data_IF_855398585976
#
_entry.id   IF_855398585976
#
_cell.length_a   1.000
_cell.length_b   1.000
_cell.length_c   1.000
_cell.angle_alpha   90.00
_cell.angle_beta   90.00
_cell.angle_gamma   90.00
#
_symmetry.space_group_name_H-M   'P 1'
#
loop_
_entity.id
_entity.type
_entity.pdbx_description
1 polymer ?
#
# COMPACT_ATOMS: atom_id res chain seq x y z
N UNK A 1 -12.01 -23.75 -1.60
CA UNK A 1 -12.54 -22.72 -2.89
C UNK A 1 -10.83 -22.10 -3.22
N UNK A 2 -9.99 -21.74 -4.06
CA UNK A 2 -9.25 -21.46 -4.35
C UNK A 2 -9.24 -20.26 -5.24
N UNK A 3 -8.39 -19.26 -5.24
CA UNK A 3 -8.13 -18.02 -6.24
C UNK A 3 -7.45 -17.76 -6.93
N UNK A 4 -6.73 -17.88 -7.74
CA UNK A 4 -5.67 -17.43 -8.43
C UNK A 4 -5.76 -16.43 -8.75
N UNK A 5 -4.78 -15.82 -8.24
CA UNK A 5 -4.38 -14.10 -8.47
C UNK A 5 -2.94 -13.84 -9.04
N UNK A 6 -2.83 -12.30 -8.65
CA UNK A 6 -1.33 -11.71 -8.76
C UNK A 6 -1.24 -11.67 -10.41
N UNK A 7 0.19 -11.23 -10.60
CA UNK A 7 0.59 -10.88 -12.25
C UNK A 7 0.62 -11.66 -12.62
N UNK A 8 0.49 -12.82 -12.49
CA UNK A 8 0.61 -13.83 -13.64
C UNK A 8 -1.13 -13.83 -14.19
N UNK A 9 -2.05 -13.93 -13.59
CA UNK A 9 -3.76 -13.59 -13.73
C UNK A 9 -3.82 -12.43 -14.70
N UNK A 10 -3.09 -11.29 -14.31
CA UNK A 10 -3.38 -10.52 -14.61
C UNK A 10 -2.65 -9.69 -16.17
N UNK A 11 -1.88 -10.69 -16.65
CA UNK A 11 -1.21 -10.77 -17.71
C UNK A 11 0.05 -9.99 -17.84
N UNK A 12 0.66 -9.12 -16.50
CA UNK A 12 1.93 -8.56 -16.05
C UNK A 12 2.65 -9.29 -15.36
N UNK A 13 2.76 -10.57 -15.72
CA UNK A 13 3.83 -11.24 -15.04
C UNK A 13 5.52 -11.35 -15.79
N UNK A 14 6.34 -11.23 -15.03
CA UNK A 14 7.53 -11.02 -15.52
C UNK A 14 8.23 -12.46 -15.09
N UNK A 15 9.60 -13.01 -15.89
CA UNK A 15 10.19 -14.17 -15.68
C UNK A 15 10.68 -14.58 -14.16
N UNK A 16 10.40 -13.29 -13.34
CA UNK A 16 10.33 -13.33 -11.96
C UNK A 16 9.08 -13.37 -11.09
N UNK A 17 8.12 -13.57 -11.79
CA UNK A 17 6.91 -13.49 -11.02
C UNK A 17 6.05 -14.52 -10.51
N UNK A 18 5.57 -14.57 -9.26
CA UNK A 18 5.43 -15.71 -8.51
C UNK A 18 3.82 -15.61 -8.66
N UNK A 19 3.07 -17.35 -9.03
CA UNK A 19 1.50 -17.49 -8.46
C UNK A 19 0.93 -17.30 -7.45
N UNK A 20 0.03 -16.32 -7.05
CA UNK A 20 -0.52 -15.75 -6.53
C UNK A 20 -1.47 -16.82 -6.18
N UNK A 21 -2.01 -17.15 -4.78
CA UNK A 21 -3.31 -18.31 -4.31
C UNK A 21 -3.81 -17.74 -3.03
N UNK A 22 -4.98 -17.34 -3.41
CA UNK A 22 -5.88 -17.52 -1.89
C UNK A 22 -6.82 -18.83 -1.52
N UNK A 23 -6.09 -19.54 -0.68
CA UNK A 23 -7.12 -20.89 -0.63
C UNK A 23 -8.18 -20.82 0.95
N UNK A 24 -9.18 -21.19 0.54
CA UNK A 24 -10.00 -20.77 1.51
C UNK A 24 -10.43 -22.63 2.29
N UNK A 25 -10.42 -23.17 3.15
CA UNK A 25 -10.95 -24.34 3.57
C UNK A 25 -12.11 -23.90 4.48
N UNK A 26 -13.03 -24.95 4.75
CA UNK A 26 -14.34 -24.91 5.81
C UNK A 26 -13.62 -24.18 6.80
N UNK A 27 -12.69 -24.66 7.53
CA UNK A 27 -12.02 -24.45 8.65
C UNK A 27 -10.65 -24.74 9.07
N UNK A 28 -9.79 -23.53 9.82
CA UNK A 28 -8.42 -24.25 10.14
C UNK A 28 -8.28 -24.18 11.77
N UNK A 29 -7.58 -24.20 11.52
CA UNK A 29 -6.14 -23.89 13.62
C UNK A 29 -5.83 -22.79 13.31
N UNK A 30 -5.43 -22.41 12.38
CA UNK A 30 -4.84 -20.99 12.44
C UNK A 30 -4.38 -20.91 10.22
N UNK A 31 -4.91 -19.34 9.97
CA UNK A 31 -4.25 -18.66 8.97
C UNK A 31 -3.12 -18.88 8.70
N UNK A 32 -2.77 -19.31 7.76
CA UNK A 32 -0.72 -19.18 7.01
C UNK A 32 -0.64 -18.77 5.96
N UNK A 33 0.28 -18.57 5.60
CA UNK A 33 1.17 -18.04 4.19
C UNK A 33 2.29 -19.54 4.27
N UNK A 34 2.24 -19.94 2.89
CA UNK A 34 3.80 -20.30 2.39
C UNK A 34 3.74 -20.31 1.05
N UNK A 35 5.31 -20.84 0.67
CA UNK A 35 5.30 -20.18 -0.48
C UNK A 35 6.71 -21.77 -1.18
N UNK A 36 6.13 -22.06 -1.70
CA UNK A 36 7.13 -23.28 -2.74
C UNK A 36 6.88 -23.60 -4.44
N UNK A 37 7.72 -24.48 -4.74
CA UNK A 37 8.05 -24.52 -6.25
C UNK A 37 6.88 -25.68 -6.41
N UNK A 38 6.15 -25.11 -7.88
CA UNK A 38 4.92 -26.00 -8.51
C UNK A 38 5.52 -26.65 -9.77
N UNK A 39 6.40 -27.30 -10.34
CA UNK A 39 7.02 -27.47 -11.62
C UNK A 39 7.99 -26.50 -11.89
N UNK A 40 8.60 -25.91 -11.11
CA UNK A 40 9.44 -24.51 -11.08
C UNK A 40 8.88 -23.39 -11.50
N UNK A 41 7.94 -23.16 -10.81
CA UNK A 41 7.10 -21.85 -10.75
C UNK A 41 6.82 -21.34 -9.18
N UNK A 42 7.01 -20.39 -9.01
CA UNK A 42 7.08 -20.18 -7.17
C UNK A 42 5.71 -19.84 -7.26
N UNK A 43 5.24 -20.28 -6.29
CA UNK A 43 4.04 -19.94 -5.67
C UNK A 43 4.13 -19.67 -4.54
N UNK A 44 2.95 -18.52 -4.42
CA UNK A 44 2.99 -18.14 -3.08
C UNK A 44 0.60 -18.22 -2.37
N UNK A 45 1.15 -18.94 -1.33
CA UNK A 45 -0.52 -19.30 -0.76
C UNK A 45 -0.84 -18.93 0.54
N UNK A 46 -1.74 -18.18 0.18
CA UNK A 46 -2.70 -17.13 1.18
C UNK A 46 -3.73 -18.10 2.03
N UNK A 47 -3.68 -18.76 2.92
CA UNK A 47 -3.94 -19.79 3.37
C UNK A 47 -5.34 -20.00 4.63
N UNK A 48 -6.83 -19.44 4.42
CA UNK A 48 -7.75 -19.02 5.22
C UNK A 48 -8.89 -19.80 5.54
N UNK A 49 -9.46 -19.70 6.06
CA UNK A 49 -10.45 -20.05 6.60
C UNK A 49 -11.58 -19.01 6.56
N UNK A 50 -13.05 -18.62 6.23
CA UNK A 50 -14.10 -17.60 6.14
C UNK A 50 -14.07 -16.49 6.95
N UNK A 51 -13.43 -16.92 8.45
CA UNK A 51 -12.91 -16.23 9.70
C UNK A 51 -12.07 -15.50 9.51
N UNK A 52 -11.26 -15.98 9.15
CA UNK A 52 -10.01 -15.41 8.95
C UNK A 52 -9.81 -14.45 7.82
N UNK A 53 -10.11 -15.06 6.52
CA UNK A 53 -10.16 -14.29 5.63
C UNK A 53 -10.80 -13.03 5.76
N UNK A 54 -12.18 -12.82 6.44
CA UNK A 54 -12.44 -11.76 7.07
C UNK A 54 -12.02 -10.90 7.90
N UNK A 55 -11.53 -11.50 8.85
CA UNK A 55 -10.36 -10.86 9.99
C UNK A 55 -9.44 -9.66 8.98
N UNK A 56 -8.58 -10.84 7.89
CA UNK A 56 -7.86 -10.08 7.25
C UNK A 56 -8.77 -9.19 6.58
N UNK A 57 -9.42 -9.03 5.48
CA UNK A 57 -9.90 -8.38 4.98
C UNK A 57 -10.57 -6.89 5.57
N UNK A 58 -11.34 -6.41 6.69
CA UNK A 58 -11.55 -5.51 7.95
C UNK A 58 -10.85 -4.81 8.89
N UNK A 59 -9.93 -5.58 9.32
CA UNK A 59 -8.67 -5.55 10.28
C UNK A 59 -7.69 -5.27 9.59
N UNK A 60 -6.67 -5.87 8.78
CA UNK A 60 -5.64 -6.11 8.69
C UNK A 60 -5.04 -5.31 7.26
N UNK A 61 -5.89 -5.68 6.16
CA UNK A 61 -5.56 -4.43 5.30
C UNK A 61 -6.18 -3.22 5.47
N UNK A 62 -7.55 -3.68 6.02
CA UNK A 62 -7.92 -2.16 5.97
C UNK A 62 -7.37 -0.94 7.32
N UNK A 63 -6.45 -1.89 8.59
CA UNK A 63 -5.63 -0.73 9.06
C UNK A 63 -4.36 -0.52 8.44
N UNK A 64 -3.83 -1.00 7.49
CA UNK A 64 -2.61 -0.82 6.60
C UNK A 64 -3.00 0.29 5.80
N UNK A 65 -4.13 -0.01 5.10
CA UNK A 65 -4.76 0.83 3.53
C UNK A 65 -4.06 -0.29 3.09
N UNK A 66 -3.24 -1.39 2.78
CA UNK A 66 -3.35 -2.04 1.52
C UNK A 66 -4.16 -3.09 1.34
N UNK A 67 -4.72 -3.63 0.16
CA UNK A 67 -6.03 -4.02 0.33
C UNK A 67 -5.65 -5.20 -0.75
N UNK A 68 -4.96 -5.71 -0.01
CA UNK A 68 -3.92 -7.49 -0.42
C UNK A 68 -4.99 -8.28 -0.73
N UNK A 69 -5.57 -8.74 0.01
CA UNK A 69 -6.47 -10.27 0.01
C UNK A 69 -7.55 -9.91 -0.40
N UNK A 70 -8.18 -8.67 -0.24
CA UNK A 70 -9.61 -8.30 -1.19
C UNK A 70 -9.82 -8.53 -2.52
N UNK A 71 -8.55 -7.32 -2.87
CA UNK A 71 -8.32 -7.29 -4.60
C UNK A 71 -7.92 -8.99 -4.95
N UNK A 72 -7.23 -9.82 -4.59
CA UNK A 72 -6.33 -10.79 -4.67
C UNK A 72 -7.78 -11.81 -5.52
N UNK A 73 -8.97 -11.70 -4.40
CA UNK A 73 -10.01 -12.47 -4.41
C UNK A 73 -11.14 -11.79 -5.20
N UNK A 74 -11.37 -10.69 -5.57
CA UNK A 74 -11.89 -9.87 -6.51
C UNK A 74 -11.19 -9.90 -8.01
N UNK A 75 -10.13 -9.60 -8.33
CA UNK A 75 -9.47 -9.90 -9.60
C UNK A 75 -8.83 -11.72 -9.77
N UNK A 76 -8.72 -12.22 -9.02
CA UNK A 76 -8.66 -13.69 -8.92
C UNK A 76 -9.37 -14.58 -10.11
N UNK A 77 -8.72 -15.96 -10.55
CA UNK A 77 -9.54 -16.67 -11.07
C UNK A 77 -9.88 -18.18 -10.23
N UNK A 78 -11.08 -18.06 -10.10
CA UNK A 78 -11.65 -19.17 -9.36
C UNK A 78 -11.00 -20.84 -9.91
N UNK A 79 -10.26 -21.43 -8.99
CA UNK A 79 -10.26 -23.03 -9.53
C UNK A 79 -11.10 -23.94 -8.73
N UNK A 80 -11.29 -24.66 -9.52
CA UNK A 80 -11.73 -24.91 -10.52
C UNK A 80 -12.28 -23.94 -11.50
N UNK A 81 -13.50 -23.64 -10.92
CA UNK A 81 -14.89 -22.91 -11.40
C UNK A 81 -15.25 -22.16 -10.46
N UNK A 82 -15.91 -21.09 -10.47
CA UNK A 82 -16.91 -20.27 -10.11
C UNK A 82 -17.76 -21.34 -8.82
N UNK A 83 -18.29 -20.88 -8.24
CA UNK A 83 -19.10 -21.41 -6.41
C UNK A 83 -19.83 -20.47 -6.03
N UNK A 84 -20.89 -20.93 -5.67
CA UNK A 84 -21.88 -19.60 -4.75
C UNK A 84 -21.10 -19.04 -3.74
N UNK A 85 -20.41 -19.57 -3.28
CA UNK A 85 -19.58 -19.24 -1.69
C UNK A 85 -18.18 -18.49 -2.50
N UNK A 86 -17.71 -18.74 -3.90
CA UNK A 86 -16.72 -17.64 -4.17
C UNK A 86 -17.19 -16.85 -4.35
N UNK A 87 -18.15 -16.91 -5.26
CA UNK A 87 -19.33 -15.51 -5.86
C UNK A 87 -19.48 -14.19 -4.70
N UNK A 88 -20.40 -15.13 -3.32
CA UNK A 88 -20.43 -14.40 -2.65
C UNK A 88 -19.07 -13.59 -1.78
N UNK A 89 -17.88 -14.18 -1.55
CA UNK A 89 -17.05 -13.98 -1.01
C UNK A 89 -16.08 -12.54 -1.92
N UNK A 90 -16.34 -12.95 -3.44
CA UNK A 90 -16.12 -11.79 -4.25
C UNK A 90 -16.89 -10.54 -4.20
N UNK A 91 -18.22 -11.01 -4.17
CA UNK A 91 -19.54 -9.80 -3.57
C UNK A 91 -18.86 -8.95 -2.74
N UNK A 92 -18.31 -9.68 -1.26
CA UNK A 92 -17.72 -8.93 0.12
C UNK A 92 -16.85 -7.96 -0.32
N UNK A 93 -15.11 -8.67 -1.14
CA UNK A 93 -14.32 -7.99 -1.45
C UNK A 93 -14.43 -6.62 -2.24
N UNK A 94 -15.39 -6.84 -3.47
CA UNK A 94 -16.15 -5.68 -4.17
C UNK A 94 -16.63 -4.54 -3.27
N UNK A 95 -17.54 -5.06 -2.41
CA UNK A 95 -17.97 -4.20 -1.12
C UNK A 95 -17.02 -3.35 -0.31
N UNK A 96 -16.02 -3.99 0.21
CA UNK A 96 -15.05 -3.90 1.54
C UNK A 96 -14.10 -2.61 -0.12
N UNK A 97 -13.51 -2.87 -1.05
CA UNK A 97 -12.76 -2.15 -2.06
C UNK A 97 -13.60 -0.82 -2.23
N UNK A 98 -14.61 -0.83 -2.62
CA UNK A 98 -15.37 -0.02 -3.27
C UNK A 98 -15.43 1.33 -1.63
N UNK A 99 -16.03 0.37 -0.79
CA UNK A 99 -16.03 1.30 0.59
C UNK A 99 -14.73 2.02 1.11
N UNK A 100 -13.77 1.93 0.24
CA UNK A 100 -12.53 2.32 0.75
C UNK A 100 -11.62 2.00 2.14
N UNK A 101 -10.83 2.58 2.44
CA UNK A 101 -10.12 2.53 3.44
C UNK A 101 -10.59 3.39 4.76
N UNK A 102 -10.45 2.98 5.83
CA UNK A 102 -11.04 3.52 6.75
C UNK A 102 -10.30 5.36 6.54
N UNK A 103 -11.19 6.50 7.08
CA UNK A 103 -10.22 7.80 7.27
C UNK A 103 -9.27 7.56 8.23
N UNK A 104 -8.03 8.77 7.65
CA UNK A 104 -7.35 9.31 8.75
C UNK A 104 -7.87 9.73 9.52
N UNK A 105 -7.35 9.58 11.23
CA UNK A 105 -7.89 10.40 12.20
C UNK A 105 -7.09 11.76 11.82
N UNK A 106 -7.36 12.62 13.08
CA UNK A 106 -6.41 13.95 12.45
C UNK A 106 -4.51 13.80 13.09
N UNK A 107 -4.87 12.61 13.92
CA UNK A 107 -3.42 12.40 14.62
C UNK A 107 -2.87 11.75 13.72
N UNK A 108 -3.60 10.93 12.38
CA UNK A 108 -2.70 9.58 11.38
C UNK A 108 -2.36 10.96 10.47
N UNK A 109 -3.44 11.87 9.93
CA UNK A 109 -2.96 12.93 9.27
C UNK A 109 -1.47 13.88 9.26
N UNK A 110 -1.75 13.96 10.69
CA UNK A 110 -0.18 14.96 11.07
C UNK A 110 0.50 14.07 10.90
N UNK A 111 0.93 13.52 11.40
CA UNK A 111 1.60 12.19 11.56
C UNK A 111 2.27 12.15 9.92
N UNK A 112 1.69 11.52 9.36
CA UNK A 112 2.70 11.44 8.10
C UNK A 112 2.52 12.75 7.21
N UNK A 113 2.27 13.68 7.79
CA UNK A 113 2.64 15.61 7.19
C UNK A 113 3.72 15.49 7.44
N UNK A 114 4.22 15.34 9.20
CA UNK A 114 5.23 15.28 9.71
C UNK A 114 6.24 15.03 9.39
N UNK A 115 6.23 13.30 8.95
CA UNK A 115 7.13 12.43 8.13
C UNK A 115 7.86 12.73 6.47
N UNK A 116 6.30 13.76 5.81
CA UNK A 116 7.01 14.04 4.74
C UNK A 116 7.60 15.16 4.99
N UNK A 117 7.11 16.33 5.79
CA UNK A 117 7.83 17.57 5.67
C UNK A 117 9.79 17.23 6.35
N UNK A 118 9.67 16.21 7.38
CA UNK A 118 10.60 16.05 7.66
C UNK A 118 12.00 15.20 6.19
N UNK A 119 11.66 14.56 5.78
CA UNK A 119 12.06 14.23 4.74
C UNK A 119 12.42 14.78 3.36
N UNK A 120 11.59 15.92 3.37
CA UNK A 120 11.56 16.90 2.16
C UNK A 120 12.65 17.58 2.76
N UNK A 121 12.60 17.96 3.61
CA UNK A 121 13.80 18.47 4.26
C UNK A 121 15.41 18.21 3.98
N UNK A 122 14.87 16.88 4.48
CA UNK A 122 16.76 15.71 4.04
C UNK A 122 16.85 15.78 2.54
N UNK A 123 15.80 15.40 1.85
CA UNK A 123 16.17 15.68 0.20
C UNK A 123 16.33 17.37 -0.04
N UNK A 124 16.36 18.66 0.59
CA UNK A 124 16.70 19.48 0.08
C UNK A 124 17.91 20.03 0.70
N UNK A 125 18.59 19.37 1.43
CA UNK A 125 19.75 19.67 1.63
C UNK A 125 20.86 18.38 2.28
N UNK A 126 21.18 17.28 1.76
CA UNK A 126 21.41 15.90 1.61
C UNK A 126 22.98 16.51 1.58
N UNK A 127 23.78 15.77 2.55
CA UNK A 127 25.03 15.44 2.78
C UNK A 127 25.84 14.62 1.99
N UNK A 128 25.20 13.91 1.38
CA UNK A 128 25.53 12.80 0.02
C UNK A 128 24.42 12.31 -1.00
N UNK A 129 25.09 11.83 -2.22
CA UNK A 129 23.98 11.38 -3.13
C UNK A 129 23.21 10.46 -2.29
N UNK A 130 24.27 9.86 -1.46
CA UNK A 130 23.03 8.07 -1.06
C UNK A 130 22.62 8.59 0.03
N UNK A 131 22.76 9.51 0.69
CA UNK A 131 21.24 10.34 1.65
C UNK A 131 20.26 10.54 1.10
N UNK A 132 20.20 11.55 -0.06
CA UNK A 132 19.10 12.07 -1.00
C UNK A 132 18.78 10.46 -1.91
N UNK A 133 19.03 10.08 -2.28
CA UNK A 133 18.77 8.01 -2.48
C UNK A 133 17.73 7.79 -1.26
N UNK A 134 18.41 7.69 -0.25
CA UNK A 134 17.33 6.87 0.38
C UNK A 134 16.29 7.46 1.39
N UNK A 135 16.56 9.13 1.73
CA UNK A 135 15.04 9.79 1.79
C UNK A 135 14.35 9.87 0.92
N UNK A 136 14.62 9.94 -0.33
CA UNK A 136 13.74 10.17 -1.97
C UNK A 136 13.06 8.59 -1.88
N UNK A 137 13.55 7.86 -1.66
CA UNK A 137 13.17 6.25 -2.17
C UNK A 137 12.14 6.31 -0.46
N UNK A 138 12.27 6.86 0.35
CA UNK A 138 11.47 6.67 1.55
C UNK A 138 10.31 7.78 0.75
N UNK A 139 10.23 8.93 0.45
CA UNK A 139 9.39 10.50 0.43
C UNK A 139 8.57 9.46 -0.62
N UNK A 140 9.58 8.90 -1.43
CA UNK A 140 8.29 8.55 -2.88
C UNK A 140 7.50 7.33 -2.58
N UNK A 141 7.39 6.98 -1.66
CA UNK A 141 5.75 5.72 -0.78
C UNK A 141 5.19 6.52 -0.16
N UNK A 142 5.92 7.45 0.84
CA UNK A 142 5.19 7.97 1.61
C UNK A 142 4.11 9.12 1.34
N UNK A 143 4.50 9.96 0.08
CA UNK A 143 4.49 10.91 -0.31
C UNK A 143 2.50 10.26 -1.72
N UNK A 144 3.33 9.17 -2.07
CA UNK A 144 1.71 8.62 -2.79
C UNK A 144 1.03 8.12 -2.08
N UNK A 145 1.38 7.54 -0.97
CA UNK A 145 0.27 7.22 -0.05
C UNK A 145 -0.95 8.25 1.06
N UNK A 146 0.20 9.54 1.13
CA UNK A 146 -0.40 10.48 1.72
C UNK A 146 -1.61 11.33 0.80
N UNK A 147 -1.18 10.99 -0.50
CA UNK A 147 -2.32 11.49 -1.48
C UNK A 147 -3.37 10.62 -1.58
N UNK A 148 -3.05 9.27 -1.58
CA UNK A 148 -4.44 8.00 -1.58
C UNK A 148 -5.17 8.09 -0.32
N UNK A 149 -4.33 7.77 0.72
CA UNK A 149 -5.11 8.33 2.37
C UNK A 149 -6.08 9.75 2.14
N UNK A 150 -5.52 10.99 1.94
CA UNK A 150 -6.30 11.85 1.57
C UNK A 150 -7.47 11.81 0.97
N UNK A 151 -7.33 11.45 0.27
CA UNK A 151 -8.55 11.12 -0.37
C UNK A 151 -9.34 9.77 -0.31
N UNK A 152 -9.36 9.14 0.37
CA UNK A 152 -10.21 7.78 1.07
C UNK A 152 -9.84 6.98 0.24
N UNK A 153 -9.02 7.01 -0.82
CA UNK A 153 -8.32 5.78 -1.46
C UNK A 153 -7.39 4.90 -1.18
N UNK A 154 -7.56 3.46 -0.88
CA UNK A 154 -6.48 2.68 -1.01
C UNK A 154 -5.12 2.71 -1.29
N UNK A 155 -3.78 2.69 0.11
CA UNK A 155 -2.86 3.22 -0.01
C UNK A 155 -1.68 1.51 -1.29
N UNK A 156 -0.74 2.26 -1.83
CA UNK A 156 0.18 1.36 -2.46
C UNK A 156 1.61 0.66 -1.61
N UNK A 157 1.72 0.04 -2.15
CA UNK A 157 3.80 -0.42 -2.25
C UNK A 157 4.36 -0.67 -2.95
N UNK A 158 5.70 -0.10 -2.92
CA UNK A 158 6.87 -0.90 -3.90
C UNK A 158 6.41 -1.06 -5.39
N UNK A 159 6.20 -1.90 -6.06
CA UNK A 159 5.78 -1.89 -7.75
C UNK A 159 4.62 -1.72 -7.97
N UNK A 160 3.53 -1.53 -6.84
CA UNK A 160 2.14 -1.38 -6.80
C UNK A 160 1.88 0.26 -7.38
N UNK A 161 2.89 1.15 -6.49
CA UNK A 161 2.42 2.45 -6.35
C UNK A 161 2.07 3.06 -8.16
N UNK A 162 3.11 2.85 -9.22
CA UNK A 162 2.67 4.12 -10.04
C UNK A 162 1.47 3.41 -10.89
N UNK A 163 1.36 1.96 -10.74
CA UNK A 163 0.03 1.56 -11.38
C UNK A 163 -1.63 2.47 -10.76
N UNK A 164 -1.16 2.67 -9.19
CA UNK A 164 -2.59 2.56 -8.38
C UNK A 164 -2.52 4.27 -8.69
N UNK A 165 -1.90 5.14 -8.45
CA UNK A 165 -1.62 6.04 -8.58
C UNK A 165 -2.13 6.61 -9.89
N UNK A 166 -2.07 5.85 -11.30
CA UNK A 166 -2.10 5.92 -12.24
C UNK A 166 -3.54 5.55 -12.90
N UNK A 167 -4.43 5.25 -11.96
CA UNK A 167 -5.81 4.36 -11.69
C UNK A 167 -6.54 5.86 -11.26
N UNK A 168 -5.79 6.17 -10.31
CA UNK A 168 -6.77 7.32 -8.97
C UNK A 168 -6.27 8.72 -9.77
N UNK A 169 -5.27 9.15 -10.36
CA UNK A 169 -5.46 10.46 -11.11
C UNK A 169 -3.60 10.08 -11.82
N UNK A 170 -3.77 10.12 -13.02
CA UNK A 170 -2.93 9.59 -14.41
C UNK A 170 -2.22 11.33 -14.33
N UNK A 171 -2.65 12.49 -14.58
CA UNK A 171 -1.58 13.13 -14.48
C UNK A 171 -0.85 13.74 -13.68
N UNK A 172 -1.29 13.35 -11.94
CA UNK A 172 -0.52 13.31 -11.21
C UNK A 172 0.43 12.48 -11.03
N UNK A 173 0.31 10.69 -11.72
CA UNK A 173 0.97 10.12 -11.98
C UNK A 173 2.27 10.32 -12.57
N UNK A 174 2.07 11.01 -13.76
CA UNK A 174 2.71 11.89 -15.09
C UNK A 174 4.03 12.41 -14.47
N UNK A 175 3.59 13.28 -13.33
CA UNK A 175 4.17 14.31 -13.00
C UNK A 175 5.04 13.98 -11.59
N UNK A 176 4.40 12.91 -10.86
CA UNK A 176 5.34 12.28 -9.94
C UNK A 176 6.53 11.19 -10.75
N UNK A 177 6.21 10.90 -11.58
CA UNK A 177 7.21 10.06 -12.36
C UNK A 177 8.43 11.14 -12.78
N UNK A 178 8.00 12.19 -13.33
CA UNK A 178 9.06 13.32 -13.76
C UNK A 178 9.59 13.89 -12.59
N UNK A 179 9.06 13.93 -12.00
CA UNK A 179 9.51 14.26 -10.53
C UNK A 179 10.82 13.52 -9.62
N UNK A 180 10.55 12.33 -9.31
CA UNK A 180 11.35 11.50 -9.16
C UNK A 180 12.33 11.02 -9.79
N UNK A 181 11.87 10.64 -11.26
CA UNK A 181 13.42 10.93 -11.61
C UNK A 181 14.12 11.65 -12.04
N UNK A 182 13.85 13.31 -11.87
CA UNK A 182 15.18 14.34 -11.69
C UNK A 182 15.68 14.09 -10.42
N UNK A 183 14.66 13.82 -9.41
CA UNK A 183 15.46 13.42 -7.89
C UNK A 183 16.48 12.12 -8.09
N UNK A 184 16.79 11.36 -8.47
CA UNK A 184 16.91 9.94 -8.47
C UNK A 184 18.45 10.13 -9.80
N UNK A 185 17.94 10.67 -11.01
CA UNK A 185 19.14 10.54 -11.93
C UNK A 185 19.73 11.95 -12.00
N UNK A 186 19.38 12.99 -11.40
CA UNK A 186 20.12 14.57 -11.53
C UNK A 186 20.08 14.78 -10.58
N UNK A 187 20.34 14.32 -9.47
CA UNK A 187 20.14 14.80 -7.91
C UNK A 187 19.58 16.54 -7.44
N UNK A 188 18.27 16.46 -8.20
CA UNK A 188 17.05 17.66 -8.25
C UNK A 188 16.42 17.61 -7.75
N UNK A 189 15.96 17.69 -6.39
CA UNK A 189 15.00 17.73 -5.80
C UNK A 189 13.90 18.87 -5.85
N UNK A 190 14.05 19.65 -6.88
CA UNK A 190 13.06 20.61 -6.60
C UNK A 190 11.44 20.53 -7.03
N UNK A 191 11.59 19.55 -8.40
CA UNK A 191 9.93 19.26 -8.11
C UNK A 191 9.20 18.61 -7.85
N UNK A 192 10.02 17.28 -7.21
CA UNK A 192 9.71 16.42 -5.90
C UNK A 192 9.41 17.41 -4.39
N UNK A 193 9.93 18.10 -4.17
CA UNK A 193 9.62 19.46 -3.15
C UNK A 193 8.59 20.39 -3.41
N UNK A 194 8.11 20.70 -4.78
CA UNK A 194 7.02 21.51 -5.25
C UNK A 194 5.72 20.21 -5.35
N UNK A 195 6.09 19.61 -5.54
CA UNK A 195 4.96 18.49 -5.91
C UNK A 195 4.85 17.99 -4.19
N UNK A 196 5.36 17.87 -3.29
CA UNK A 196 5.15 17.47 -1.69
C UNK A 196 4.29 19.18 -1.05
N UNK A 197 4.72 20.10 -1.32
CA UNK A 197 4.12 21.15 -1.17
C UNK A 197 2.89 21.62 -1.50
N UNK A 198 2.69 21.49 -2.88
CA UNK A 198 1.11 21.06 -3.40
C UNK A 198 0.26 19.90 -2.38
N UNK A 199 0.78 19.06 -2.24
CA UNK A 199 -0.04 17.97 -1.92
C UNK A 199 -0.37 17.65 -0.68
N UNK A 200 0.96 18.72 0.38
CA UNK A 200 0.11 18.97 1.89
C UNK A 200 -0.31 20.37 1.88
N UNK A 201 -0.58 20.86 1.41
CA UNK A 201 -0.94 22.45 1.10
C UNK A 201 -2.72 22.52 1.62
N UNK A 202 -3.28 21.39 1.30
CA UNK A 202 -4.93 21.61 1.82
C UNK A 202 -4.96 21.10 3.10
N UNK A 203 -4.15 20.76 4.42
CA UNK A 203 -3.78 20.22 5.32
C UNK A 203 -3.20 21.16 6.28
N UNK A 204 -2.64 22.24 5.47
CA UNK A 204 -2.47 23.33 6.21
C UNK A 204 -0.72 23.70 5.70
N UNK A 205 -0.13 22.91 4.96
CA UNK A 205 1.20 22.87 4.37
C UNK A 205 2.18 22.20 5.01
N UNK A 206 3.63 22.19 5.46
CA UNK A 206 4.26 21.79 5.65
C UNK A 206 4.52 21.21 7.00
N UNK A 207 4.94 20.70 7.97
CA UNK A 207 4.46 20.55 9.68
C UNK A 207 5.85 19.87 10.41
N UNK A 208 6.30 21.37 11.15
CA UNK A 208 7.48 20.90 12.23
C UNK A 208 6.90 21.56 12.94
N UNK A 209 6.81 22.70 13.51
CA UNK A 209 6.36 23.56 14.60
C UNK A 209 5.15 23.22 14.92
N UNK A 210 5.08 23.17 16.21
CA UNK A 210 3.65 22.32 16.95
C UNK A 210 3.25 21.07 16.60
N UNK A 211 3.65 20.42 15.93
CA UNK A 211 4.23 18.93 15.99
C UNK A 211 4.28 18.21 17.07
N UNK A 212 3.66 17.40 17.70
CA UNK A 212 3.27 16.47 19.31
C UNK A 212 3.10 15.18 18.76
N UNK A 213 3.24 14.52 19.15
CA UNK A 213 3.05 12.63 19.37
C UNK A 213 3.39 12.69 20.95
N UNK A 214 2.27 11.83 21.82
CA UNK A 214 2.54 11.70 23.24
C UNK A 214 2.77 10.14 22.84
N UNK A 215 3.76 9.88 23.73
CA UNK A 215 4.27 8.23 23.78
C UNK A 215 2.63 7.66 24.62
N UNK A 216 2.52 6.43 24.09
CA UNK A 216 1.52 5.70 25.16
C UNK A 216 1.74 5.44 26.38
N UNK A 217 1.02 5.59 27.07
CA UNK A 217 0.87 5.82 28.35
C UNK A 217 1.05 4.72 29.41
N UNK A 218 1.12 3.56 28.66
CA UNK A 218 1.83 2.18 29.61
C UNK A 218 3.30 1.56 28.93
N UNK A 219 3.87 2.28 28.15
CA UNK A 219 5.26 2.56 27.89
C UNK A 219 5.56 2.85 29.25
N UNK A 220 4.87 3.58 30.28
CA UNK A 220 5.57 3.65 31.40
C UNK A 220 5.87 2.34 32.74
N UNK A 221 6.93 1.65 33.01
CA UNK A 221 6.76 0.62 33.95
C UNK A 221 6.91 1.42 35.33
N UNK A 222 5.64 0.95 35.96
CA UNK A 222 5.70 0.87 37.36
C UNK A 222 7.32 0.27 37.78
N UNK A 223 7.61 1.49 38.35
CA UNK A 223 8.63 1.39 39.48
C UNK A 223 8.47 0.45 40.76
#
# INVERSE_FOLDING_TARGET
MLFAAGSIVRGDATAHSDLDLVVVYPALAAAYRESFLFDRLPVEAFVHDPQTLHYFFVDVDARSGIPSLPAMVLDGIDIPHPTPQSEALRARAAAILAAGPPALTTEDERKLRYGISDLVDDIRAPRSADELTASGARLYEELANYHLRTHRMWSASRKSIPRVLRRADAGLAARYSVAFAALFERHDPSEVVALAEELVRPAGGFLFAGYRLDAPREWRRST
#
